data_IF_993039912635
#
_entry.id   IF_993039912635
#
_cell.length_a   1.000
_cell.length_b   1.000
_cell.length_c   1.000
_cell.angle_alpha   90.00
_cell.angle_beta   90.00
_cell.angle_gamma   90.00
#
_symmetry.space_group_name_H-M   'P 1'
#
loop_
_entity.id
_entity.type
_entity.pdbx_description
1 polymer ?
#
# COMPACT_ATOMS: atom_id res chain seq x y z
N UNK A 1 -12.17 -6.30 22.60
CA UNK A 1 -12.26 -5.58 20.99
C UNK A 1 -13.13 -6.54 19.84
N UNK A 2 -14.18 -6.56 19.71
CA UNK A 2 -14.87 -7.96 18.77
C UNK A 2 -15.33 -7.16 17.39
N UNK A 3 -14.36 -8.21 16.26
CA UNK A 3 -14.73 -7.45 15.16
C UNK A 3 -14.56 -8.63 13.88
N UNK A 4 -15.22 -8.67 12.52
CA UNK A 4 -15.39 -9.61 12.27
C UNK A 4 -13.89 -9.38 10.82
N UNK A 5 -13.12 -10.57 10.92
CA UNK A 5 -11.73 -10.69 10.26
C UNK A 5 -11.77 -10.08 8.56
N UNK A 6 -12.55 -11.07 7.89
CA UNK A 6 -12.75 -10.68 6.38
C UNK A 6 -12.89 -9.19 5.99
N UNK A 7 -14.25 -9.04 6.72
CA UNK A 7 -14.29 -7.24 6.61
C UNK A 7 -13.44 -6.31 6.88
N UNK A 8 -12.70 -6.74 8.10
CA UNK A 8 -11.90 -5.57 9.07
C UNK A 8 -10.31 -5.95 7.91
N UNK A 9 -10.13 -6.35 6.49
CA UNK A 9 -8.94 -6.16 6.08
C UNK A 9 -9.32 -6.38 4.17
N UNK A 10 -10.82 -6.00 4.03
CA UNK A 10 -11.26 -5.67 2.76
C UNK A 10 -11.29 -4.04 2.38
N UNK A 11 -11.14 -3.30 2.76
CA UNK A 11 -10.80 -2.10 2.72
C UNK A 11 -9.32 -1.96 2.14
N UNK A 12 -8.83 -2.50 3.21
CA UNK A 12 -7.41 -2.36 3.19
C UNK A 12 -6.83 -2.92 1.15
N UNK A 13 -7.69 -4.62 1.08
CA UNK A 13 -7.08 -5.18 -0.03
C UNK A 13 -7.79 -4.46 -1.57
N UNK A 14 -8.59 -3.43 -1.35
CA UNK A 14 -9.13 -3.10 -2.33
C UNK A 14 -8.18 -1.79 -2.54
N UNK A 15 -7.95 -1.04 -1.42
CA UNK A 15 -6.65 -0.36 -1.99
C UNK A 15 -5.50 -0.55 -2.13
N UNK A 16 -5.10 -1.85 -1.92
CA UNK A 16 -3.66 -2.53 -2.23
C UNK A 16 -3.51 -2.73 -3.22
N UNK A 17 -4.82 -3.10 -3.78
CA UNK A 17 -5.19 -3.70 -5.76
C UNK A 17 -4.82 -2.30 -6.77
N UNK A 18 -5.92 -1.34 -6.17
CA UNK A 18 -5.42 -0.24 -6.86
C UNK A 18 -4.16 0.25 -6.88
N UNK A 19 -3.65 0.59 -5.76
CA UNK A 19 -2.38 0.57 -5.88
C UNK A 19 -1.35 -0.04 -6.86
N UNK A 20 -1.33 -1.68 -6.72
CA UNK A 20 -0.86 -2.50 -7.94
C UNK A 20 -1.14 -2.30 -9.17
N UNK A 21 -2.40 -1.63 -9.36
CA UNK A 21 -2.64 -1.37 -10.93
C UNK A 21 -1.85 0.20 -10.81
N UNK A 22 -2.35 1.28 -10.06
CA UNK A 22 -1.46 2.30 -10.53
C UNK A 22 0.26 1.58 -11.14
N UNK A 23 0.50 1.19 -10.04
CA UNK A 23 2.11 0.62 -10.56
C UNK A 23 2.30 -0.30 -12.25
N UNK A 24 1.52 -1.37 -12.21
CA UNK A 24 1.19 -1.58 -13.36
C UNK A 24 1.14 -0.59 -14.90
N UNK A 25 0.20 0.23 -14.80
CA UNK A 25 -0.08 1.16 -15.55
C UNK A 25 1.18 1.89 -15.88
N UNK A 26 2.03 2.42 -14.88
CA UNK A 26 3.37 2.74 -14.93
C UNK A 26 4.29 2.15 -14.94
N UNK A 27 3.99 1.07 -15.58
CA UNK A 27 5.24 -0.10 -15.89
C UNK A 27 6.35 -0.19 -14.77
N UNK A 28 5.69 -0.21 -13.90
CA UNK A 28 6.72 -0.59 -12.33
C UNK A 28 6.51 -2.21 -11.91
N UNK A 29 7.63 -2.70 -11.76
CA UNK A 29 7.41 -3.90 -11.56
C UNK A 29 8.17 -3.79 -10.18
N UNK A 30 8.19 -5.56 -9.51
CA UNK A 30 8.65 -5.95 -8.11
C UNK A 30 7.38 -5.17 -7.13
N UNK A 31 8.54 -5.10 -5.88
CA UNK A 31 7.80 -4.50 -4.70
C UNK A 31 7.24 -2.94 -4.79
N UNK A 32 6.33 -2.35 -4.62
CA UNK A 32 5.42 -1.53 -4.39
C UNK A 32 5.70 -1.07 -2.93
N UNK A 33 6.79 -0.33 -2.48
CA UNK A 33 7.48 -0.10 -0.95
C UNK A 33 6.63 0.91 -0.07
N UNK A 34 5.99 1.40 -1.00
CA UNK A 34 5.19 2.60 -0.25
C UNK A 34 3.67 1.95 0.15
N UNK A 35 3.47 1.42 -0.83
CA UNK A 35 2.03 0.56 -0.58
C UNK A 35 2.26 -0.66 0.23
N UNK A 36 3.43 -1.20 -0.14
CA UNK A 36 3.55 -2.54 0.98
C UNK A 36 3.30 -1.81 2.93
N UNK A 37 4.27 -0.92 2.87
CA UNK A 37 4.72 -0.96 4.46
C UNK A 37 3.39 0.03 4.87
N UNK A 38 2.26 0.37 4.17
CA UNK A 38 1.18 0.94 4.51
C UNK A 38 0.15 -0.14 4.64
N UNK A 39 -0.06 -1.31 3.68
CA UNK A 39 -1.42 -2.15 3.61
C UNK A 39 -0.84 -3.37 4.51
N UNK A 40 0.49 -4.19 4.43
CA UNK A 40 0.84 -5.19 4.97
C UNK A 40 2.07 -5.10 6.29
N UNK A 41 1.32 -6.34 6.78
CA UNK A 41 1.64 -6.55 8.23
C UNK A 41 3.68 -6.73 8.26
N UNK A 42 4.04 -7.19 6.95
CA UNK A 42 5.16 -7.75 6.78
C UNK A 42 5.79 -7.27 5.36
N UNK A 43 6.04 -5.84 5.36
CA UNK A 43 6.37 -5.08 4.16
C UNK A 43 7.96 -5.18 3.89
N UNK A 44 8.49 -5.31 2.59
CA UNK A 44 10.17 -5.66 2.61
C UNK A 44 11.27 -4.91 2.97
N UNK A 45 10.15 -3.41 3.44
CA UNK A 45 11.12 -2.33 4.03
C UNK A 45 10.35 -1.50 4.81
N UNK A 46 10.20 -1.73 6.20
CA UNK A 46 9.67 -1.23 7.65
C UNK A 46 9.62 0.43 7.32
N UNK A 47 8.57 1.14 7.45
CA UNK A 47 8.54 2.83 8.11
C UNK A 47 7.40 2.62 9.30
N UNK A 48 7.17 3.89 9.55
CA UNK A 48 6.00 3.55 10.56
C UNK A 48 5.16 4.12 9.58
N UNK A 49 4.09 3.84 10.81
CA UNK A 49 2.81 4.25 10.04
C UNK A 49 2.64 4.99 9.59
N UNK A 50 2.92 6.72 9.84
CA UNK A 50 2.56 8.18 9.32
C UNK A 50 3.65 8.36 7.96
N UNK A 51 4.99 7.23 8.26
CA UNK A 51 6.04 7.52 7.14
C UNK A 51 5.26 6.50 5.89
N UNK A 52 4.49 5.50 6.56
CA UNK A 52 3.82 4.77 5.34
C UNK A 52 2.99 5.63 4.91
N UNK A 53 1.94 5.91 5.50
CA UNK A 53 0.78 6.96 4.84
C UNK A 53 1.19 7.83 4.22
N UNK A 54 2.11 8.77 4.19
CA UNK A 54 2.35 9.47 3.41
C UNK A 54 3.17 9.30 1.75
N UNK A 55 3.96 7.94 2.35
CA UNK A 55 4.88 7.49 0.96
C UNK A 55 3.52 6.83 -0.14
N UNK A 56 2.45 6.48 0.44
CA UNK A 56 1.24 6.00 -0.35
C UNK A 56 0.73 6.74 -1.27
N UNK A 57 0.43 7.99 -0.15
CA UNK A 57 -0.23 9.20 -0.85
C UNK A 57 0.32 9.64 -2.01
N UNK A 58 1.64 9.82 -1.77
CA UNK A 58 2.89 10.39 -3.05
C UNK A 58 2.64 9.38 -3.84
N UNK A 59 2.93 8.23 -3.44
CA UNK A 59 2.61 7.05 -4.79
C UNK A 59 1.69 6.89 -5.32
N UNK A 60 0.42 7.39 -4.84
CA UNK A 60 -1.20 7.89 -5.62
C UNK A 60 -1.08 8.85 -6.19
N UNK A 61 -0.12 10.06 -5.79
CA UNK A 61 0.12 11.26 -6.59
C UNK A 61 0.74 11.07 -8.01
N UNK A 62 1.61 10.40 -7.38
CA UNK A 62 2.75 9.76 -8.78
C UNK A 62 4.08 10.90 -8.87
N UNK A 63 4.34 11.62 -7.30
CA UNK A 63 5.51 12.14 -6.95
C UNK A 63 6.60 11.31 -7.02
N UNK A 64 6.08 9.87 -6.34
CA UNK A 64 7.59 8.98 -5.96
C UNK A 64 7.09 7.88 -6.87
N UNK A 65 8.62 6.98 -7.45
CA UNK A 65 8.07 5.57 -8.37
C UNK A 65 7.81 4.65 -7.23
N UNK A 66 7.82 4.21 -6.20
CA UNK A 66 7.90 3.01 -5.43
C UNK A 66 8.11 3.40 -3.66
#
# INVERSE_FOLDING_TARGET
LEVWDSPNSAGIIIDAIRAAKIAKDRGIGGPILSASSYFMKSPPVQYTDDEAREAVEDFIAGTVER
#
